data_IF_544799495526
#
_entry.id   IF_544799495526
#
_cell.length_a   1.000
_cell.length_b   1.000
_cell.length_c   1.000
_cell.angle_alpha   90.00
_cell.angle_beta   90.00
_cell.angle_gamma   90.00
#
_symmetry.space_group_name_H-M   'P 1'
#
loop_
_entity.id
_entity.type
_entity.pdbx_description
1 polymer ?
#
# COMPACT_ATOMS: atom_id res chain seq x y z
N UNK A 1 5.72 -1.36 1.06
CA UNK A 1 6.94 -1.03 0.56
C UNK A 1 7.36 0.27 1.15
N UNK A 2 8.81 0.80 1.65
CA UNK A 2 8.84 1.54 1.85
C UNK A 2 10.36 1.63 1.88
N UNK A 3 10.68 3.26 0.74
CA UNK A 3 11.91 3.58 0.73
C UNK A 3 12.65 4.52 1.37
N UNK A 4 13.99 4.51 1.75
CA UNK A 4 14.80 3.83 1.79
C UNK A 4 14.86 2.21 2.60
N UNK A 5 14.79 0.94 1.68
CA UNK A 5 14.90 0.05 2.46
C UNK A 5 15.11 -0.64 3.34
N UNK A 6 16.13 0.07 4.29
CA UNK A 6 16.90 -0.30 5.62
C UNK A 6 15.85 -0.05 6.74
N UNK A 7 14.46 0.24 6.72
CA UNK A 7 13.64 0.77 8.03
C UNK A 7 13.94 1.78 8.48
N UNK A 8 14.34 2.67 8.07
CA UNK A 8 14.94 3.81 8.77
C UNK A 8 15.25 5.06 7.55
N UNK A 9 14.89 6.30 7.72
CA UNK A 9 14.51 7.68 7.14
C UNK A 9 14.99 9.13 7.79
N UNK A 10 15.30 9.63 7.01
CA UNK A 10 15.69 11.22 7.46
C UNK A 10 14.40 12.28 7.87
N UNK A 11 14.68 12.59 8.79
CA UNK A 11 13.64 13.99 9.22
C UNK A 11 13.76 14.83 8.71
N UNK A 12 12.74 15.44 7.95
CA UNK A 12 12.51 16.13 6.97
C UNK A 12 13.02 15.96 5.24
N UNK A 13 13.33 14.79 5.19
CA UNK A 13 12.91 13.84 3.78
C UNK A 13 12.10 13.44 3.61
N UNK A 14 11.92 13.26 2.42
CA UNK A 14 10.48 12.48 1.77
C UNK A 14 10.83 10.78 1.57
N UNK A 15 10.27 10.27 2.26
CA UNK A 15 10.04 8.86 2.38
C UNK A 15 9.12 8.19 1.20
N UNK A 16 9.48 7.31 0.43
CA UNK A 16 8.97 7.13 -0.44
C UNK A 16 7.98 5.60 -0.38
N UNK A 17 6.47 5.60 -0.40
CA UNK A 17 6.15 4.54 0.20
C UNK A 17 4.69 4.11 -1.82
N UNK A 18 5.15 2.32 -1.74
CA UNK A 18 4.31 1.97 -2.27
C UNK A 18 3.88 0.41 -1.97
N UNK A 19 2.90 -0.49 -2.65
CA UNK A 19 2.69 -1.68 -2.73
C UNK A 19 2.48 -2.49 -3.76
N UNK A 20 2.29 -3.73 -3.95
CA UNK A 20 2.79 -4.61 -4.60
C UNK A 20 1.27 -5.14 -5.26
N UNK A 21 0.35 -4.92 -4.43
CA UNK A 21 -1.12 -5.30 -4.43
C UNK A 21 -1.75 -4.89 -5.92
N UNK A 22 -2.37 -6.10 -6.33
CA UNK A 22 -2.80 -5.89 -7.96
C UNK A 22 -3.50 -6.58 -7.80
N UNK A 23 -4.54 -7.12 -9.51
CA UNK A 23 -5.24 -7.63 -9.78
C UNK A 23 -5.22 -9.30 -9.26
N UNK A 24 -6.12 -9.67 -9.03
CA UNK A 24 -6.34 -11.44 -8.40
C UNK A 24 -7.56 -11.63 -9.52
N UNK A 25 -7.09 -13.09 -9.71
CA UNK A 25 -8.50 -13.97 -10.30
C UNK A 25 -7.95 -15.11 -9.62
N UNK A 26 -9.62 -15.42 -9.47
CA UNK A 26 -9.16 -16.60 -8.20
C UNK A 26 -10.85 -17.50 -8.54
N UNK A 27 -10.72 -18.90 -8.65
CA UNK A 27 -11.46 -19.76 -8.94
C UNK A 27 -11.94 -20.70 -7.91
N UNK A 28 -13.59 -20.76 -7.39
CA UNK A 28 -13.91 -21.44 -5.98
C UNK A 28 -14.89 -22.26 -6.40
N UNK A 29 -14.78 -23.25 -5.59
CA UNK A 29 -16.28 -23.97 -5.68
C UNK A 29 -17.57 -23.59 -4.93
N UNK A 30 -18.70 -23.10 -4.91
CA UNK A 30 -19.59 -22.57 -3.91
C UNK A 30 -21.02 -23.47 -3.64
N UNK A 31 -21.70 -24.49 -3.00
CA UNK A 31 -22.62 -25.24 -3.12
C UNK A 31 -22.77 -25.95 -4.80
N UNK A 32 -21.06 -26.75 -4.87
CA UNK A 32 -21.02 -27.70 -5.73
C UNK A 32 -21.35 -26.65 -7.60
N UNK A 33 -21.39 -25.46 -7.37
CA UNK A 33 -20.92 -24.60 -8.40
C UNK A 33 -19.67 -24.16 -8.73
N UNK A 34 -19.39 -24.05 -9.94
CA UNK A 34 -18.07 -23.24 -10.06
C UNK A 34 -18.52 -21.45 -10.11
N UNK A 35 -17.67 -20.53 -9.08
CA UNK A 35 -17.72 -19.22 -9.32
C UNK A 35 -16.04 -18.61 -9.36
N UNK A 36 -15.77 -17.97 -10.31
CA UNK A 36 -14.78 -17.53 -10.74
C UNK A 36 -14.85 -15.77 -10.61
N UNK A 37 -13.58 -15.30 -9.60
CA UNK A 37 -13.55 -14.28 -9.12
C UNK A 37 -12.72 -13.24 -10.06
N UNK A 38 -12.69 -11.95 -10.35
CA UNK A 38 -11.59 -11.07 -10.83
C UNK A 38 -11.92 -9.96 -9.79
N UNK A 39 -10.66 -9.64 -8.65
CA UNK A 39 -10.87 -8.89 -7.47
C UNK A 39 -9.87 -7.77 -8.51
N UNK A 40 -9.59 -6.26 -7.73
CA UNK A 40 -9.07 -5.29 -8.17
C UNK A 40 -8.53 -4.42 -6.92
N UNK A 41 -7.73 -3.70 -6.80
CA UNK A 41 -7.55 -2.61 -5.45
C UNK A 41 -8.40 -1.55 -6.15
N UNK A 42 -9.32 -1.17 -5.56
CA UNK A 42 -10.06 0.15 -6.18
C UNK A 42 -8.99 1.85 -5.53
N UNK A 43 -9.31 1.30 -4.29
CA UNK A 43 -8.18 2.68 -3.26
C UNK A 43 -7.18 1.96 -1.90
N UNK A 44 -6.55 3.19 -1.80
CA UNK A 44 -5.11 2.63 -1.25
C UNK A 44 -5.58 3.59 0.31
N UNK A 45 -4.85 3.17 1.86
CA UNK A 45 -5.23 3.80 2.55
C UNK A 45 -3.98 4.18 3.57
N UNK A 46 -3.41 5.03 2.85
CA UNK A 46 -1.85 5.31 3.77
C UNK A 46 -1.90 5.56 5.46
N UNK A 47 -1.29 5.35 5.61
CA UNK A 47 -1.41 5.83 7.08
C UNK A 47 0.37 5.96 7.80
N UNK A 48 1.14 6.82 7.80
CA UNK A 48 2.36 6.44 7.77
C UNK A 48 2.83 6.99 9.28
N UNK A 49 2.18 6.63 10.25
CA UNK A 49 2.28 6.15 11.81
C UNK A 49 2.54 7.31 12.72
N UNK A 50 2.43 8.57 12.31
CA UNK A 50 3.01 9.52 12.64
C UNK A 50 1.39 10.53 13.29
N UNK A 51 0.15 10.07 12.84
CA UNK A 51 -0.96 10.50 12.62
C UNK A 51 -1.46 11.17 11.43
N UNK A 52 -0.45 11.47 10.35
CA UNK A 52 -0.95 11.71 8.81
C UNK A 52 -1.20 10.11 8.45
N UNK A 53 -2.38 10.85 7.75
CA UNK A 53 -3.03 9.66 6.43
C UNK A 53 -2.62 10.54 4.98
N UNK A 54 -3.01 9.54 4.30
CA UNK A 54 -3.33 9.88 2.29
C UNK A 54 -3.90 8.82 1.90
N UNK A 55 -5.22 9.12 1.09
CA UNK A 55 -5.75 8.61 0.01
C UNK A 55 -5.38 8.27 -1.60
N UNK A 56 -5.14 7.39 -2.00
CA UNK A 56 -4.82 7.16 -3.42
C UNK A 56 -5.47 6.39 -4.24
N UNK A 57 -5.88 6.11 -5.56
CA UNK A 57 -6.14 5.12 -6.39
C UNK A 57 -5.10 4.14 -6.99
N UNK A 58 -4.26 4.92 -6.88
CA UNK A 58 -2.90 4.49 -7.30
C UNK A 58 -2.09 3.83 -6.35
N UNK A 59 -1.57 2.67 -6.27
CA UNK A 59 -0.59 1.79 -5.86
C UNK A 59 1.20 2.38 -4.88
N UNK A 60 0.88 3.93 -5.41
CA UNK A 60 2.04 4.30 -5.40
C UNK A 60 3.17 3.76 -6.14
N UNK A 61 4.64 4.21 -6.79
CA UNK A 61 5.90 3.49 -7.23
C UNK A 61 7.03 3.65 -6.63
N UNK A 62 7.54 2.83 -7.18
CA UNK A 62 9.13 3.09 -6.65
C UNK A 62 9.71 4.48 -7.04
N UNK A 63 11.08 4.59 -6.86
CA UNK A 63 11.70 5.57 -7.30
C UNK A 63 12.70 5.21 -8.86
N UNK A 64 12.27 5.73 -9.88
CA UNK A 64 12.13 7.27 -9.47
C UNK A 64 10.80 8.26 -9.68
N UNK A 65 10.08 7.26 -10.07
CA UNK A 65 8.45 8.23 -10.23
C UNK A 65 8.58 8.80 -9.07
N UNK A 66 8.17 8.34 -7.50
CA UNK A 66 7.74 8.59 -5.98
C UNK A 66 6.51 9.17 -5.85
N UNK A 67 5.70 8.48 -6.49
CA UNK A 67 4.11 8.48 -6.49
C UNK A 67 3.60 9.18 -5.06
N UNK A 68 3.76 8.38 -4.14
CA UNK A 68 3.22 8.59 -2.76
C UNK A 68 4.95 8.74 -1.61
N UNK A 69 4.66 10.15 -1.21
CA UNK A 69 5.99 10.43 -0.08
C UNK A 69 5.33 11.08 0.70
N UNK A 70 5.99 10.80 1.99
CA UNK A 70 5.91 11.46 3.07
C UNK A 70 7.03 11.86 3.89
N UNK A 71 6.86 13.13 4.57
CA UNK A 71 8.42 14.09 5.41
C UNK A 71 7.90 14.09 6.77
N UNK A 72 9.04 13.49 7.04
CA UNK A 72 8.35 13.61 8.99
C UNK A 72 9.43 14.38 9.76
N UNK A 73 8.22 15.28 10.57
CA UNK A 73 8.72 16.38 11.45
C UNK A 73 9.82 15.70 12.14
N UNK A 74 9.46 14.68 13.15
CA UNK A 74 10.35 14.65 14.32
C UNK A 74 11.26 13.36 14.00
N UNK A 75 12.14 12.94 14.32
CA UNK A 75 12.74 11.84 14.55
C UNK A 75 11.97 11.11 15.90
N UNK A 76 12.14 9.70 15.75
CA UNK A 76 11.23 8.83 16.49
C UNK A 76 11.23 7.18 15.50
N UNK A 77 10.06 6.46 16.08
CA UNK A 77 9.86 5.08 15.82
C UNK A 77 8.48 5.22 15.82
N UNK A 78 8.17 5.06 14.03
CA UNK A 78 7.09 4.85 13.85
C UNK A 78 6.43 3.63 12.49
N UNK A 79 5.04 3.24 12.18
CA UNK A 79 4.66 2.38 12.29
C UNK A 79 4.01 2.30 11.14
N UNK A 80 4.43 2.47 9.76
CA UNK A 80 3.40 2.87 8.86
C UNK A 80 2.91 1.86 8.13
N UNK A 81 1.99 1.68 7.45
CA UNK A 81 1.20 0.69 6.91
C UNK A 81 -0.16 1.35 5.51
N UNK A 82 -0.64 0.30 4.88
CA UNK A 82 -1.45 0.86 3.46
C UNK A 82 -2.52 -0.03 3.93
N UNK A 83 -3.46 0.04 3.95
CA UNK A 83 -4.95 -0.23 4.01
C UNK A 83 -5.32 -0.34 2.61
N UNK A 84 -5.98 -1.42 1.94
CA UNK A 84 -6.48 -1.79 0.25
C UNK A 84 -7.70 -1.66 0.24
N UNK A 85 -8.26 -1.45 -0.33
CA UNK A 85 -9.84 -1.34 -0.68
C UNK A 85 -10.05 -1.93 -2.12
N UNK A 86 -10.78 -2.84 -1.84
CA UNK A 86 -10.47 -4.25 -3.18
C UNK A 86 -12.53 -4.33 -3.87
N UNK A 87 -12.45 -3.48 -5.09
CA UNK A 87 -13.96 -4.04 -5.71
C UNK A 87 -13.55 -5.76 -6.90
N UNK A 88 -14.38 -6.17 -7.26
CA UNK A 88 -14.72 -7.54 -7.81
C UNK A 88 -15.78 -7.53 -9.10
N UNK A 89 -15.49 -8.26 -9.58
CA UNK A 89 -16.62 -9.04 -10.31
C UNK A 89 -16.49 -11.00 -10.61
N UNK A 90 -17.85 -11.15 -10.42
CA UNK A 90 -18.14 -12.53 -10.30
C UNK A 90 -18.78 -13.42 -11.73
N UNK A 91 -18.37 -14.21 -12.04
CA UNK A 91 -19.41 -15.82 -12.90
C UNK A 91 -19.64 -17.04 -12.52
N UNK A 92 -20.61 -17.66 -12.88
CA UNK A 92 -21.27 -18.64 -12.26
C UNK A 92 -21.25 -19.73 -13.63
N UNK A 93 -20.59 -20.80 -13.21
CA UNK A 93 -20.66 -21.93 -14.55
C UNK A 93 -20.31 -21.10 -15.74
N UNK A 94 -19.49 -20.45 -15.89
CA UNK A 94 -18.92 -19.58 -17.60
C UNK A 94 -19.80 -18.65 -17.84
N UNK A 95 -21.19 -18.53 -17.04
CA UNK A 95 -21.85 -17.39 -17.16
C UNK A 95 -21.62 -15.85 -17.47
N UNK A 96 -21.87 -14.66 -17.34
CA UNK A 96 -21.75 -13.19 -17.57
C UNK A 96 -21.12 -12.75 -16.31
N UNK A 97 -20.53 -12.42 -17.01
CA UNK A 97 -19.39 -11.54 -15.10
C UNK A 97 -20.61 -10.57 -14.87
N UNK A 98 -20.51 -10.46 -13.47
CA UNK A 98 -21.07 -9.59 -12.78
C UNK A 98 -20.55 -8.36 -11.28
N UNK A 99 -20.90 -7.62 -11.26
CA UNK A 99 -20.17 -6.79 -10.01
C UNK A 99 -20.24 -7.63 -8.89
N UNK A 100 -19.85 -7.58 -8.23
CA UNK A 100 -20.08 -7.38 -6.35
C UNK A 100 -20.78 -6.53 -6.08
N UNK A 101 -21.80 -6.35 -5.12
CA UNK A 101 -22.40 -5.44 -4.52
C UNK A 101 -20.91 -5.00 -3.00
N UNK A 102 -20.83 -3.20 -3.38
CA UNK A 102 -19.76 -2.63 -1.85
C UNK A 102 -18.21 -3.64 -2.29
N UNK A 103 -17.71 -3.27 -1.58
CA UNK A 103 -16.10 -3.57 -1.70
C UNK A 103 -15.55 -3.59 -0.18
N UNK A 104 -14.39 -4.65 -0.10
CA UNK A 104 -13.72 -5.13 0.66
C UNK A 104 -12.28 -4.19 1.13
N UNK A 105 -12.14 -3.65 3.03
CA UNK A 105 -11.25 -3.44 2.84
C UNK A 105 -10.19 -4.42 3.90
N UNK A 106 -9.29 -4.18 3.23
CA UNK A 106 -7.94 -5.55 3.98
C UNK A 106 -7.25 -4.10 4.31
N UNK A 107 -6.55 -4.14 5.77
CA UNK A 107 -5.67 -3.64 6.61
C UNK A 107 -4.61 -4.36 6.44
N UNK A 108 -3.51 -3.01 6.16
CA UNK A 108 -1.83 -3.62 5.68
C UNK A 108 -1.23 -3.91 7.06
N UNK A 109 -0.81 -4.54 6.76
CA UNK A 109 0.82 -5.00 8.56
C UNK A 109 1.51 -3.89 8.08
N UNK A 110 1.55 -2.91 9.35
CA UNK A 110 2.49 -2.43 9.76
C UNK A 110 4.15 -2.35 10.06
N UNK A 111 4.82 -1.55 8.77
CA UNK A 111 6.02 -2.01 8.87
C UNK A 111 6.92 -0.98 9.77
N UNK A 112 7.76 -1.68 10.68
CA UNK A 112 8.72 -0.73 11.39
C UNK A 112 9.80 0.03 10.67
N UNK A 113 9.40 1.73 10.81
CA UNK A 113 10.64 2.49 10.77
C UNK A 113 11.24 3.59 11.66
N UNK A 114 12.10 4.22 11.35
CA UNK A 114 12.92 4.85 12.54
C UNK A 114 13.36 5.99 11.69
N UNK A 115 12.58 7.13 12.16
CA UNK A 115 12.77 8.58 11.69
C UNK A 115 14.01 8.71 12.25
N UNK A 116 15.11 9.25 11.84
CA UNK A 116 16.71 10.15 12.21
C UNK A 116 17.21 11.13 11.58
N UNK A 117 17.77 11.79 12.28
CA UNK A 117 18.44 13.35 11.94
C UNK A 117 19.50 12.85 10.88
N UNK A 118 19.86 13.60 10.17
CA UNK A 118 20.76 13.64 9.13
C UNK A 118 21.65 13.75 10.30
N UNK A 119 23.19 13.00 10.19
CA UNK A 119 24.32 13.07 10.52
C UNK A 119 25.35 13.78 9.31
N UNK A 120 25.59 15.39 9.48
CA UNK A 120 26.23 15.60 8.17
C UNK A 120 27.67 15.21 8.90
N UNK A 121 28.38 14.23 7.28
CA UNK A 121 29.77 13.83 7.88
C UNK A 121 29.99 15.01 6.36
N UNK A 122 30.95 15.75 7.17
CA UNK A 122 32.28 16.19 6.33
C UNK A 122 33.27 15.50 6.06
N UNK A 123 33.09 15.22 4.76
CA UNK A 123 34.59 14.85 4.10
C UNK A 123 35.61 16.26 3.64
N UNK A 124 36.29 16.65 4.44
CA UNK A 124 37.60 17.62 4.13
C UNK A 124 38.70 17.11 3.64
N UNK A 125 39.18 17.54 2.53
CA UNK A 125 40.37 17.07 2.54
C UNK A 125 40.39 16.82 0.34
#
# INVERSE_FOLDING_TARGET
MIQPPNGRTLVNFDTNFYTEQGELTRTVTLLGRQVELRIWPSSFGWRFGDGETQQSTSPGAAYPDLDITHSYARTGRVSPSVDTTYAAQFRVDGGPWRDVAGTVTIPGSPQALRVVEARPVLVGG
#
